data_IF_131260006100
#
_entry.id   IF_131260006100
#
_cell.length_a   1.000
_cell.length_b   1.000
_cell.length_c   1.000
_cell.angle_alpha   90.00
_cell.angle_beta   90.00
_cell.angle_gamma   90.00
#
_symmetry.space_group_name_H-M   'P 1'
#
loop_
_entity.id
_entity.type
_entity.pdbx_description
1 polymer ?
#
# COMPACT_ATOMS: atom_id res chain seq x y z
N UNK A 1 0.34 2.34 17.18
CA UNK A 1 0.16 2.80 15.83
C UNK A 1 0.01 1.39 14.92
N UNK A 2 -1.11 0.56 14.13
CA UNK A 2 -0.55 -0.11 13.27
C UNK A 2 -0.26 -0.21 11.77
N UNK A 3 1.06 -1.07 12.05
CA UNK A 3 2.14 -1.09 10.89
C UNK A 3 1.30 -0.85 9.37
N UNK A 4 1.40 -0.75 8.65
CA UNK A 4 0.49 -0.30 7.10
C UNK A 4 1.17 -0.40 6.29
N UNK A 5 1.16 -1.48 5.25
CA UNK A 5 1.84 -1.31 3.80
C UNK A 5 0.78 -1.27 3.14
N UNK A 6 0.58 -0.12 2.05
CA UNK A 6 -0.56 0.07 1.09
C UNK A 6 0.07 0.01 -0.54
N UNK A 7 -0.70 -0.77 -1.23
CA UNK A 7 -0.56 -0.60 -2.60
C UNK A 7 -1.40 -0.02 -3.35
N UNK A 8 -1.03 0.64 -4.67
CA UNK A 8 -1.85 1.11 -5.43
C UNK A 8 -0.82 0.76 -6.64
N UNK A 9 -2.08 0.76 -8.08
CA UNK A 9 -1.75 0.73 -9.73
C UNK A 9 -1.67 2.05 -10.30
N UNK A 10 -0.58 2.93 -10.45
CA UNK A 10 -0.44 4.14 -11.05
C UNK A 10 -1.57 4.76 -12.11
N UNK A 11 -2.16 3.74 -12.88
CA UNK A 11 -2.82 3.67 -13.88
C UNK A 11 -4.43 3.16 -13.60
N UNK A 12 -4.50 3.06 -12.52
CA UNK A 12 -5.91 2.94 -12.02
C UNK A 12 -7.07 4.05 -12.17
N UNK A 13 -8.07 3.84 -13.18
CA UNK A 13 -8.84 4.86 -13.57
C UNK A 13 -10.26 4.70 -12.75
N UNK A 14 -10.49 3.57 -11.71
CA UNK A 14 -11.34 3.24 -10.83
C UNK A 14 -11.60 3.94 -9.52
N UNK A 15 -10.20 3.65 -9.08
CA UNK A 15 -9.64 4.18 -7.87
C UNK A 15 -8.47 5.22 -7.80
N UNK A 16 -8.80 6.60 -8.17
CA UNK A 16 -7.67 7.47 -8.13
C UNK A 16 -6.36 7.08 -7.23
N UNK A 17 -5.21 7.20 -7.31
CA UNK A 17 -3.75 6.59 -6.88
C UNK A 17 -3.53 8.03 -5.84
N UNK A 18 -3.99 9.40 -5.88
CA UNK A 18 -4.18 10.49 -5.10
C UNK A 18 -4.70 9.95 -3.93
N UNK A 19 -5.66 9.31 -3.87
CA UNK A 19 -6.54 8.67 -2.63
C UNK A 19 -5.45 7.65 -1.64
N UNK A 20 -4.60 6.94 -2.43
CA UNK A 20 -3.36 6.20 -1.44
C UNK A 20 -2.17 7.30 -1.02
N UNK A 21 -1.83 7.85 -1.95
CA UNK A 21 -0.81 9.19 -1.18
C UNK A 21 -1.28 10.17 0.11
N UNK A 22 -2.56 10.75 0.24
CA UNK A 22 -3.29 11.55 0.43
C UNK A 22 -3.42 10.45 1.88
N UNK A 23 -4.17 9.42 1.72
CA UNK A 23 -3.93 8.34 3.18
C UNK A 23 -2.73 8.30 3.96
N UNK A 24 -1.51 7.64 2.99
CA UNK A 24 -0.19 7.51 3.60
C UNK A 24 0.37 8.56 4.02
N UNK A 25 -0.05 9.99 3.86
CA UNK A 25 0.50 10.98 4.20
C UNK A 25 -0.45 11.49 5.11
N UNK A 26 -1.21 11.66 5.49
CA UNK A 26 -2.14 11.71 6.84
C UNK A 26 -1.31 10.92 7.89
N UNK A 27 -1.74 9.47 7.55
CA UNK A 27 -0.66 8.36 8.73
C UNK A 27 0.67 9.09 9.06
N UNK A 28 1.46 9.23 7.90
CA UNK A 28 2.77 9.76 8.04
C UNK A 28 2.98 11.22 9.36
N UNK A 29 1.78 11.95 9.26
CA UNK A 29 1.45 13.37 9.84
C UNK A 29 1.32 12.90 11.22
N UNK A 30 0.28 12.13 11.53
CA UNK A 30 0.24 11.42 12.50
C UNK A 30 0.87 10.27 13.38
N UNK A 31 2.37 10.20 12.69
CA UNK A 31 3.20 9.24 13.24
C UNK A 31 3.06 8.31 13.16
N UNK A 32 2.28 7.73 12.12
CA UNK A 32 2.10 6.16 12.25
C UNK A 32 3.06 5.69 11.33
N UNK A 33 3.53 4.73 11.88
CA UNK A 33 4.19 3.35 10.53
C UNK A 33 3.06 2.93 9.27
N UNK A 34 3.78 3.84 8.08
CA UNK A 34 3.58 3.39 6.88
C UNK A 34 4.13 3.58 5.91
N UNK A 35 4.27 2.47 4.91
CA UNK A 35 4.86 2.21 3.68
C UNK A 35 3.67 2.07 2.32
N UNK A 36 4.10 3.11 1.35
CA UNK A 36 3.42 2.86 -0.01
C UNK A 36 4.13 2.01 -0.94
N UNK A 37 3.27 1.39 -2.12
CA UNK A 37 3.77 0.78 -3.16
C UNK A 37 3.34 1.21 -4.04
N UNK A 38 3.58 1.44 -5.03
CA UNK A 38 3.09 2.49 -6.38
C UNK A 38 3.43 1.50 -7.35
N UNK A 39 2.69 0.61 -8.01
CA UNK A 39 3.02 -0.35 -8.99
C UNK A 39 2.58 0.76 -10.79
N UNK A 40 3.85 0.75 -11.32
CA UNK A 40 3.81 1.43 -12.88
C UNK A 40 2.94 0.75 -13.49
N UNK A 41 2.30 1.27 -14.53
CA UNK A 41 1.09 1.02 -16.01
C UNK A 41 0.27 -0.38 -15.26
N UNK A 42 0.16 -0.33 -13.93
CA UNK A 42 -0.63 -1.00 -13.26
C UNK A 42 -2.32 -0.45 -13.13
N UNK A 43 -3.12 -0.87 -13.17
CA UNK A 43 -4.69 -0.30 -13.30
C UNK A 43 -5.06 -0.84 -12.09
N UNK A 44 -6.10 -1.17 -11.99
CA UNK A 44 -7.47 -1.37 -10.85
C UNK A 44 -6.70 -2.52 -9.89
N UNK A 45 -6.38 -3.71 -10.99
CA UNK A 45 -5.76 -4.91 -10.25
C UNK A 45 -4.79 -4.71 -9.56
N UNK A 46 -4.61 -4.26 -8.76
CA UNK A 46 -3.41 -3.94 -8.29
C UNK A 46 -2.71 -5.45 -7.46
N UNK A 47 -4.20 -5.45 -6.57
CA UNK A 47 -3.80 -6.70 -5.61
C UNK A 47 -3.09 -8.36 -5.89
N UNK A 48 -2.97 -8.18 -7.65
CA UNK A 48 -2.72 -9.51 -7.81
C UNK A 48 -1.08 -9.27 -7.47
N UNK A 49 -0.58 -7.91 -8.06
CA UNK A 49 0.99 -7.86 -7.69
C UNK A 49 1.22 -7.97 -6.30
N UNK A 50 0.24 -7.11 -5.36
CA UNK A 50 0.78 -7.15 -4.06
C UNK A 50 0.68 -8.73 -3.61
N UNK A 51 -0.62 -9.24 -3.40
CA UNK A 51 -0.30 -11.02 -3.27
C UNK A 51 0.96 -12.08 -4.01
N UNK A 52 1.62 -11.57 -5.01
CA UNK A 52 3.11 -11.47 -5.21
C UNK A 52 3.99 -10.94 -4.99
N UNK A 53 4.26 -10.14 -3.91
CA UNK A 53 5.05 -9.59 -3.44
C UNK A 53 6.02 -10.52 -2.50
N UNK A 54 7.14 -11.24 -2.89
CA UNK A 54 7.69 -12.94 -1.69
C UNK A 54 7.91 -12.16 -0.33
N UNK A 55 8.09 -10.48 0.02
CA UNK A 55 8.02 -10.28 1.56
C UNK A 55 6.76 -10.02 2.01
N UNK A 56 5.62 -9.96 1.42
CA UNK A 56 4.42 -9.74 1.75
C UNK A 56 3.89 -10.65 3.22
N UNK A 57 4.22 -12.24 2.40
CA UNK A 57 3.93 -12.57 3.94
C UNK A 57 4.80 -12.81 5.26
N UNK A 58 5.98 -12.35 5.60
CA UNK A 58 7.26 -12.23 5.69
C UNK A 58 6.88 -10.72 6.82
N UNK A 59 6.42 -9.85 5.69
CA UNK A 59 6.01 -8.21 6.56
C UNK A 59 4.72 -8.38 7.49
N UNK A 60 3.53 -9.53 6.82
CA UNK A 60 2.46 -9.31 7.97
C UNK A 60 2.68 -10.03 8.81
N UNK A 61 3.49 -11.25 9.10
CA UNK A 61 3.39 -12.19 9.90
C UNK A 61 4.48 -11.53 11.25
N UNK A 62 5.62 -11.17 10.83
CA UNK A 62 6.02 -10.30 11.91
C UNK A 62 5.75 -9.51 13.11
N UNK A 63 4.55 -8.80 12.68
CA UNK A 63 3.58 -7.78 13.99
C UNK A 63 2.78 -8.98 14.41
N UNK A 64 3.06 -8.97 15.43
CA UNK A 64 2.45 -9.67 16.76
C UNK A 64 1.16 -8.04 17.37
N UNK A 65 0.21 -8.83 17.85
CA UNK A 65 -0.38 -7.81 19.14
C UNK A 65 0.21 -7.09 20.52
#
# INVERSE_FOLDING_TARGET
>A
HIPTWVFHGDADEAVKPSNSVEAVEAIKKSGGDVQLTMYPGIGHNSWDKAYMESDLPNWLLKHTL
#
